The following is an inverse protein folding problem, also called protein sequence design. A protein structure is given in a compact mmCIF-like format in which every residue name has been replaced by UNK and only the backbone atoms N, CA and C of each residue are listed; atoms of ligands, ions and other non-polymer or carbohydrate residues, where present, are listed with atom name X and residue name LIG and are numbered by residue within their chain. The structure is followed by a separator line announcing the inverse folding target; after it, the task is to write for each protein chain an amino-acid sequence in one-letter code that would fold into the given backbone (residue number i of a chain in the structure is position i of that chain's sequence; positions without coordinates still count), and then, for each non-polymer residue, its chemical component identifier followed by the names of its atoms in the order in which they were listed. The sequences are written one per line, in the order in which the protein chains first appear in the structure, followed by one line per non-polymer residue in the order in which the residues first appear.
data_IF_319696244732
#
_entry.id   IF_319696244732
#
_cell.length_a   1.000
_cell.length_b   1.000
_cell.length_c   1.000
_cell.angle_alpha   90.00
_cell.angle_beta   90.00
_cell.angle_gamma   90.00
#
_symmetry.space_group_name_H-M   'P 1'
#
loop_
_entity.id
_entity.type
_entity.pdbx_description
1 polymer ?
#
# COMPACT_ATOMS: atom_id res chain seq x y z
N UNK A 1 -9.39 28.04 5.58
CA UNK A 1 -7.78 28.25 5.07
C UNK A 1 -6.62 27.37 6.52
N UNK A 2 -6.12 26.50 6.48
CA UNK A 2 -5.95 25.97 7.30
C UNK A 2 -4.01 26.36 6.99
N UNK A 3 -3.66 26.95 7.70
CA UNK A 3 -1.98 27.04 7.94
C UNK A 3 -0.77 26.39 8.75
N UNK A 4 -0.44 25.66 7.85
CA UNK A 4 0.54 24.53 7.80
C UNK A 4 2.44 25.70 8.25
N UNK A 5 2.72 25.28 8.79
CA UNK A 5 3.89 25.61 9.46
C UNK A 5 5.39 24.58 9.49
N UNK A 6 6.43 24.52 8.22
CA UNK A 6 6.86 23.42 8.26
C UNK A 6 8.35 23.84 8.07
N UNK A 7 8.92 23.43 9.51
CA UNK A 7 10.53 22.96 9.28
C UNK A 7 11.02 22.64 8.47
N UNK A 8 12.30 23.35 7.68
CA UNK A 8 13.13 22.83 6.78
C UNK A 8 14.22 22.78 7.38
N UNK A 9 15.54 21.69 7.35
CA UNK A 9 17.31 21.68 7.50
C UNK A 9 17.33 22.47 7.05
N UNK A 10 18.44 23.34 7.48
CA UNK A 10 19.16 24.27 6.60
C UNK A 10 19.70 23.58 5.16
N UNK A 11 20.08 22.85 5.25
CA UNK A 11 20.88 21.52 3.85
C UNK A 11 19.40 21.69 2.81
N UNK A 12 18.62 21.60 3.01
CA UNK A 12 17.55 22.05 2.14
C UNK A 12 16.89 23.15 1.79
N UNK A 13 16.99 23.93 3.08
CA UNK A 13 16.99 25.67 2.62
C UNK A 13 17.84 26.01 1.18
N UNK A 14 19.25 25.93 2.04
CA UNK A 14 19.90 26.37 0.90
C UNK A 14 19.50 25.37 -0.29
N UNK A 15 19.26 24.68 -0.93
CA UNK A 15 18.79 23.89 -2.43
C UNK A 15 17.80 24.53 -2.66
N UNK A 16 16.73 24.93 -2.06
CA UNK A 16 14.98 24.87 -2.33
C UNK A 16 15.71 26.74 -2.59
N UNK A 17 16.10 26.78 -4.08
CA UNK A 17 16.36 28.28 -4.74
C UNK A 17 14.68 28.48 -5.43
N UNK A 18 13.74 28.15 -4.92
CA UNK A 18 12.16 28.40 -5.31
C UNK A 18 11.85 29.34 -4.89
N UNK A 19 11.18 30.22 -5.98
CA UNK A 19 10.35 31.31 -5.84
C UNK A 19 9.39 31.19 -4.85
N UNK A 20 8.75 31.96 -3.63
CA UNK A 20 7.57 31.95 -2.99
C UNK A 20 6.24 31.67 -3.79
N UNK A 21 6.40 32.38 -4.99
CA UNK A 21 5.26 32.18 -5.47
C UNK A 21 4.64 31.11 -5.88
N UNK A 22 5.84 30.25 -6.22
CA UNK A 22 5.83 28.42 -7.18
C UNK A 22 5.50 27.39 -5.81
N UNK A 23 5.76 27.88 -4.55
CA UNK A 23 5.98 26.91 -3.19
C UNK A 23 4.71 25.72 -3.12
N UNK A 24 3.20 26.90 -3.46
CA UNK A 24 2.08 26.24 -3.16
C UNK A 24 1.73 25.36 -4.70
N UNK A 25 2.25 25.41 -6.13
CA UNK A 25 2.64 24.32 -6.90
C UNK A 25 3.17 23.07 -6.56
N UNK A 26 4.58 23.81 -6.65
CA UNK A 26 5.77 22.78 -5.68
C UNK A 26 5.06 21.39 -5.07
N UNK A 27 4.79 22.49 -3.95
CA UNK A 27 3.92 21.37 -2.44
C UNK A 27 2.87 20.23 -2.98
N UNK A 28 1.98 20.95 -3.86
CA UNK A 28 1.28 20.10 -5.01
C UNK A 28 1.55 18.89 -5.33
N UNK A 29 2.91 19.38 -6.22
CA UNK A 29 3.16 18.35 -7.20
C UNK A 29 3.98 17.43 -6.21
N UNK A 30 4.32 17.60 -4.98
CA UNK A 30 5.50 16.72 -4.42
C UNK A 30 4.79 15.95 -3.59
N UNK A 31 3.07 16.77 -3.27
CA UNK A 31 2.77 15.93 -2.58
C UNK A 31 1.44 14.84 -3.09
N UNK A 32 1.37 15.25 -4.02
CA UNK A 32 0.55 14.31 -5.34
C UNK A 32 1.84 13.16 -5.35
N UNK A 33 3.02 13.44 -6.54
CA UNK A 33 4.15 12.48 -6.11
C UNK A 33 4.14 11.73 -5.27
N UNK A 34 4.31 12.15 -3.99
CA UNK A 34 4.56 11.33 -2.68
C UNK A 34 3.45 10.25 -2.22
N UNK A 35 1.93 11.03 -2.58
CA UNK A 35 1.06 9.99 -2.83
C UNK A 35 0.89 9.10 -3.50
N UNK A 36 1.20 9.37 -4.89
CA UNK A 36 1.49 8.29 -6.01
C UNK A 36 3.09 7.03 -5.76
N UNK A 37 3.90 7.97 -5.45
CA UNK A 37 4.67 7.05 -4.68
C UNK A 37 4.32 6.20 -3.59
N UNK A 38 3.62 6.58 -2.39
CA UNK A 38 3.14 5.85 -1.24
C UNK A 38 2.38 4.97 -1.76
N UNK A 39 2.01 5.03 -2.57
CA UNK A 39 1.18 3.63 -3.42
C UNK A 39 2.04 2.76 -4.52
N UNK A 40 3.10 3.39 -4.43
CA UNK A 40 4.50 3.16 -5.68
C UNK A 40 6.27 3.27 -5.33
N UNK A 41 6.15 3.04 -3.52
CA UNK A 41 7.60 3.10 -3.35
C UNK A 41 7.91 1.86 -3.15
N UNK A 42 8.91 0.94 -4.20
CA UNK A 42 9.58 -0.07 -3.79
C UNK A 42 11.28 0.90 -3.16
N UNK A 43 11.09 0.85 -1.90
CA UNK A 43 12.16 1.10 -1.31
C UNK A 43 12.82 -0.02 -0.83
N UNK A 44 13.94 -0.09 -2.01
CA UNK A 44 15.03 -1.05 -1.84
C UNK A 44 14.93 -2.46 -1.10
N UNK A 45 14.69 -3.45 -2.22
CA UNK A 45 15.01 -4.66 -2.08
C UNK A 45 13.59 -5.80 -1.60
N UNK A 46 13.05 -6.51 -2.68
CA UNK A 46 12.15 -7.67 -2.67
C UNK A 46 10.39 -7.14 -1.97
N UNK A 47 9.62 -6.62 -2.99
CA UNK A 47 8.56 -6.46 -3.17
C UNK A 47 7.90 -7.53 -2.75
N UNK A 48 7.30 -7.81 -2.30
CA UNK A 48 6.25 -9.04 -1.34
C UNK A 48 5.72 -9.56 -2.85
N UNK A 49 5.63 -10.64 -3.21
CA UNK A 49 5.04 -11.32 -4.66
C UNK A 49 3.38 -10.98 -4.60
N UNK A 50 2.82 -10.69 -2.82
CA UNK A 50 1.41 -10.75 -2.23
C UNK A 50 0.77 -9.53 -3.24
N UNK A 51 1.49 -8.19 -3.13
CA UNK A 51 1.23 -7.07 -3.23
C UNK A 51 1.02 -6.88 -4.86
N UNK A 52 1.98 -7.34 -6.13
CA UNK A 52 1.79 -7.58 -6.99
C UNK A 52 0.30 -8.33 -7.64
N UNK A 53 0.69 -9.72 -6.69
CA UNK A 53 -0.42 -10.46 -7.33
C UNK A 53 -2.21 -10.52 -7.08
N UNK A 54 -2.23 -9.23 -6.14
CA UNK A 54 -3.45 -8.59 -5.61
C UNK A 54 -3.70 -7.67 -6.88
N UNK A 55 -3.15 -6.93 -6.77
CA UNK A 55 -2.98 -5.71 -8.22
C UNK A 55 -3.73 -5.75 -9.51
N UNK A 56 -2.39 -7.53 -9.73
CA UNK A 56 -3.20 -7.84 -11.04
C UNK A 56 -4.08 -8.21 -11.19
N UNK A 57 -4.93 -9.53 -9.99
CA UNK A 57 -6.18 -9.56 -9.98
C UNK A 57 -6.83 -8.68 -9.83
N UNK A 58 -7.03 -7.64 -9.18
CA UNK A 58 -7.90 -6.70 -9.27
C UNK A 58 -8.14 -5.68 -10.79
N UNK A 59 -7.05 -6.01 -11.58
CA UNK A 59 -6.57 -4.95 -12.61
C UNK A 59 -7.27 -5.91 -13.72
N UNK A 60 -7.28 -7.37 -13.85
CA UNK A 60 -7.88 -8.29 -15.12
C UNK A 60 -10.15 -8.10 -14.32
N UNK A 61 -9.93 -7.44 -13.95
CA UNK A 61 -11.53 -7.05 -13.73
C UNK A 61 -12.45 -8.37 -13.32
N UNK A 62 -11.94 -9.16 -12.02
CA UNK A 62 -12.34 -10.58 -11.49
C UNK A 62 -13.87 -10.04 -11.46
N UNK A 63 -14.79 -11.65 -11.60
CA UNK A 63 -15.69 -11.17 -11.48
C UNK A 63 -16.27 -11.52 -9.67
N UNK A 64 -17.65 -10.93 -9.11
CA UNK A 64 -17.49 -11.13 -7.91
C UNK A 64 -17.48 -12.36 -7.23
N UNK A 65 -17.91 -13.66 -8.16
CA UNK A 65 -17.46 -14.87 -7.73
C UNK A 65 -15.89 -15.34 -7.41
N UNK A 66 -15.38 -14.92 -8.58
CA UNK A 66 -13.89 -14.76 -8.58
C UNK A 66 -12.93 -13.95 -7.30
N UNK A 67 -13.73 -13.12 -6.97
CA UNK A 67 -13.22 -12.36 -6.26
C UNK A 67 -13.88 -12.70 -4.41
N UNK A 68 -14.80 -13.48 -4.41
CA UNK A 68 -14.75 -14.07 -3.16
C UNK A 68 -14.17 -15.27 -3.18
N UNK A 69 -13.98 -16.29 -4.17
CA UNK A 69 -13.03 -17.15 -4.17
C UNK A 69 -11.39 -16.50 -4.11
N UNK A 70 -10.76 -15.70 -4.24
CA UNK A 70 -9.66 -15.64 -4.13
C UNK A 70 -8.70 -15.95 -2.89
N UNK A 71 -7.62 -15.81 -3.41
CA UNK A 71 -6.59 -16.57 -2.60
C UNK A 71 -5.24 -15.87 -2.84
N UNK A 72 -4.52 -15.65 -2.03
CA UNK A 72 -3.10 -15.45 -2.16
C UNK A 72 -2.39 -16.56 -2.51
N UNK A 73 -1.52 -16.25 -3.69
CA UNK A 73 -0.17 -17.74 -4.32
C UNK A 73 0.25 -18.11 -2.47
N UNK A 74 0.39 -20.09 -2.86
CA UNK A 74 1.18 -20.56 -1.67
C UNK A 74 2.62 -20.03 -1.54
N UNK A 75 2.96 -19.44 -2.52
CA UNK A 75 4.79 -19.01 -2.07
C UNK A 75 4.12 -17.63 -0.90
N UNK A 76 3.68 -16.82 -0.98
CA UNK A 76 3.28 -15.82 -0.90
C UNK A 76 2.38 -16.04 0.81
N UNK A 77 1.93 -17.12 0.95
CA UNK A 77 1.08 -17.54 1.97
C UNK A 77 1.81 -18.04 2.97
N UNK A 78 2.60 -19.02 2.53
CA UNK A 78 4.10 -19.66 3.41
C UNK A 78 5.13 -18.33 3.71
N UNK A 79 5.18 -17.26 2.76
CA UNK A 79 6.07 -15.98 3.53
C UNK A 79 5.77 -15.28 4.53
N UNK A 80 3.91 -14.96 4.75
CA UNK A 80 3.51 -14.50 5.59
C UNK A 80 3.41 -15.33 6.96
N UNK A 81 3.49 -16.90 6.42
CA UNK A 81 3.66 -17.43 7.76
C UNK A 81 5.07 -17.50 8.71
N UNK A 82 5.97 -17.34 7.84
CA UNK A 82 7.25 -17.08 7.93
C UNK A 82 7.24 -15.86 8.75
N UNK A 83 6.89 -14.59 8.27
CA UNK A 83 7.06 -13.72 9.14
C UNK A 83 6.57 -13.32 10.09
N UNK A 84 5.38 -14.13 10.55
CA UNK A 84 4.41 -13.94 11.70
C UNK A 84 5.26 -14.86 12.16
N UNK A 85 6.18 -16.12 12.14
CA UNK A 85 6.43 -16.72 13.55
C UNK A 85 8.02 -15.81 13.88
N UNK A 86 8.09 -15.48 12.51
CA UNK A 86 9.64 -14.66 13.01
C UNK A 86 9.02 -13.67 14.37
N UNK A 87 8.04 -12.77 14.17
CA UNK A 87 7.32 -11.80 14.71
C UNK A 87 7.10 -12.49 16.50
N UNK A 88 6.65 -14.21 16.51
CA UNK A 88 6.68 -14.66 17.84
C UNK A 88 7.66 -14.80 18.46
N UNK A 89 9.06 -14.98 17.82
CA UNK A 89 10.25 -15.71 18.46
C UNK A 89 10.92 -15.04 18.33
N UNK A 90 11.26 -13.54 17.39
CA UNK A 90 12.54 -12.75 17.38
C UNK A 90 12.05 -11.47 17.07
N UNK A 91 13.14 -10.59 17.26
CA UNK A 91 12.20 -8.97 16.84
C UNK A 91 12.54 -9.31 15.69
N UNK A 92 11.67 -8.48 14.64
CA UNK A 92 11.36 -8.45 13.24
C UNK A 92 12.67 -7.02 13.03
N UNK A 93 12.67 -7.39 12.03
CA UNK A 93 14.02 -6.68 11.18
C UNK A 93 13.20 -5.27 10.96
N UNK A 94 13.17 -4.00 10.45
CA UNK A 94 12.44 -2.89 10.17
C UNK A 94 11.95 -3.51 8.55
N UNK A 95 12.64 -4.02 8.03
CA UNK A 95 12.22 -4.31 6.23
C UNK A 95 11.29 -5.46 6.62
N UNK A 96 11.49 -6.70 7.37
CA UNK A 96 10.52 -7.49 7.51
C UNK A 96 8.63 -7.01 8.48
N UNK A 97 8.73 -6.07 9.11
CA UNK A 97 7.97 -5.11 9.40
C UNK A 97 7.02 -4.74 8.86
N UNK A 98 7.69 -3.93 7.96
CA UNK A 98 7.35 -3.10 6.70
C UNK A 98 6.60 -4.63 5.75
N UNK A 99 7.22 -5.43 5.46
CA UNK A 99 6.25 -6.19 4.63
C UNK A 99 5.26 -6.91 5.15
N UNK A 100 5.55 -6.96 7.10
CA UNK A 100 4.18 -7.61 7.53
C UNK A 100 2.83 -6.82 7.30
N UNK A 101 3.36 -4.98 7.84
CA UNK A 101 2.26 -4.22 7.89
C UNK A 101 1.54 -3.57 6.08
N UNK A 102 2.36 -3.96 5.51
CA UNK A 102 1.62 -4.43 3.87
C UNK A 102 1.06 -5.51 3.83
N UNK A 103 1.42 -6.33 3.93
CA UNK A 103 0.55 -7.62 4.26
C UNK A 103 -1.15 -7.39 4.59
N UNK A 104 -1.02 -7.01 6.28
CA UNK A 104 -2.03 -6.86 6.81
C UNK A 104 -3.17 -5.42 6.22
N UNK A 105 -2.13 -4.58 5.61
CA UNK A 105 -3.07 -3.15 4.94
C UNK A 105 -3.77 -3.72 3.86
N UNK A 106 -3.15 -4.77 2.84
CA UNK A 106 -3.65 -5.53 1.27
C UNK A 106 -4.85 -6.08 2.00
N UNK A 107 -4.80 -7.24 2.68
CA UNK A 107 -5.59 -8.07 3.65
C UNK A 107 -7.07 -7.48 3.88
N UNK A 108 -6.69 -6.38 4.50
CA UNK A 108 -7.77 -5.63 4.79
C UNK A 108 -8.63 -5.19 3.66
N UNK A 109 -7.85 -4.55 2.65
CA UNK A 109 -9.02 -4.05 1.56
C UNK A 109 -9.33 -5.33 0.82
N UNK A 110 -8.92 -6.46 0.79
CA UNK A 110 -9.16 -7.65 0.28
C UNK A 110 -10.94 -7.86 0.75
N UNK A 111 -10.84 -8.32 2.39
CA UNK A 111 -11.95 -8.02 3.10
C UNK A 111 -12.75 -7.89 2.57
N UNK A 112 -13.21 -6.07 2.62
CA UNK A 112 -13.85 -5.25 2.18
C UNK A 112 -14.17 -5.64 0.88
N UNK A 113 -13.11 -5.81 -0.34
CA UNK A 113 -13.67 -5.91 -1.62
C UNK A 113 -14.12 -7.63 -1.45
N UNK A 114 -14.32 -8.27 -0.82
CA UNK A 114 -15.31 -9.64 -0.65
C UNK A 114 -16.33 -9.07 -0.06
N UNK A 115 -16.62 -8.49 0.99
CA UNK A 115 -17.97 -8.41 1.59
C UNK A 115 -18.31 -7.50 0.58
N UNK A 116 -18.42 -6.56 -0.25
CA UNK A 116 -18.60 -6.17 -1.06
C UNK A 116 -19.08 -6.87 -2.53
N UNK A 117 -18.27 -8.07 -3.33
CA UNK A 117 -18.97 -8.96 -3.99
C UNK A 117 -19.89 -9.77 -3.56
N UNK A 118 -19.67 -10.40 -2.23
CA UNK A 118 -20.97 -11.29 -1.67
C UNK A 118 -22.48 -10.90 -1.83
N UNK A 119 -22.44 -9.03 -1.38
CA UNK A 119 -23.30 -8.32 -1.28
C UNK A 119 -23.95 -7.96 -2.90
N UNK A 120 -23.15 -8.34 -3.94
CA UNK A 120 -23.33 -8.37 -5.39
C UNK A 120 -24.04 -9.95 -5.76
N UNK A 121 -23.44 -10.71 -5.05
CA UNK A 121 -23.89 -11.81 -5.50
C UNK A 121 -25.27 -12.27 -5.02
N UNK A 122 -25.47 -11.79 -3.35
CA UNK A 122 -26.32 -12.07 -3.38
C UNK A 122 -27.80 -11.08 -3.84
N UNK A 123 -27.62 -9.73 -4.33
CA UNK A 123 -28.63 -9.56 -4.82
C UNK A 123 -28.89 -9.60 -6.28
N UNK A 124 -27.91 -10.39 -6.93
CA UNK A 124 -28.12 -10.63 -8.15
C UNK A 124 -29.14 -12.40 -7.64
N UNK A 125 -28.72 -12.80 -6.83
CA UNK A 125 -29.93 -14.05 -7.12
C UNK A 125 -30.94 -13.69 -6.52
N UNK A 126 -31.53 -12.75 -6.02
CA UNK A 126 -33.03 -12.57 -6.03
C UNK A 126 -33.45 -12.32 -7.10
#
# INVERSE_FOLDING_TARGET
MTTITLEVPDELAAQFKIDAARWPDFVRDAVEAKLTEQIQHPTGSTCPPIHHEIIDFLASRPTPEQIISFKISDAAQERLEELLDKNGETELTPEERTELDQYLQFSHVMILVKASAHLVVNERSE
#
